data_IF_815001704510
#
_entry.id   IF_815001704510
#
_cell.length_a   1.000
_cell.length_b   1.000
_cell.length_c   1.000
_cell.angle_alpha   90.00
_cell.angle_beta   90.00
_cell.angle_gamma   90.00
#
_symmetry.space_group_name_H-M   'P 1'
#
loop_
_entity.id
_entity.type
_entity.pdbx_description
1 polymer ?
#
# COMPACT_ATOMS: atom_id res chain seq x y z
N UNK A 1 -0.10 -33.19 35.59
CA UNK A 1 -1.60 -32.44 35.24
C UNK A 1 -0.30 -31.87 34.37
N UNK A 2 -0.85 -31.64 32.89
CA UNK A 2 -0.65 -30.75 32.02
C UNK A 2 -1.45 -30.14 31.58
N UNK A 3 -1.25 -28.14 31.72
CA UNK A 3 -2.29 -27.56 31.31
C UNK A 3 -2.27 -27.25 29.83
N UNK A 4 -3.30 -27.44 29.47
CA UNK A 4 -4.02 -27.41 28.36
C UNK A 4 -3.63 -25.89 27.68
N UNK A 5 -3.60 -24.88 26.32
CA UNK A 5 -3.68 -23.86 25.50
C UNK A 5 -4.85 -22.98 25.99
N UNK A 6 -3.80 -21.86 25.34
CA UNK A 6 -5.06 -21.23 24.44
C UNK A 6 -4.54 -21.05 22.73
N UNK A 7 -5.32 -21.22 22.22
CA UNK A 7 -5.69 -21.48 20.67
C UNK A 7 -5.79 -20.13 20.56
N UNK A 8 -5.06 -19.07 20.04
CA UNK A 8 -5.41 -17.70 19.43
C UNK A 8 -4.31 -17.52 18.54
N UNK A 9 -4.81 -17.28 16.83
CA UNK A 9 -3.78 -17.10 15.76
C UNK A 9 -3.79 -15.63 16.45
N UNK A 10 -2.33 -15.21 16.15
CA UNK A 10 -2.91 -13.43 16.33
C UNK A 10 -3.57 -12.64 14.99
N UNK A 11 -3.85 -11.53 15.27
CA UNK A 11 -4.77 -11.21 14.14
C UNK A 11 -4.14 -10.58 13.21
N UNK A 12 -4.22 -10.78 11.67
CA UNK A 12 -3.71 -10.07 10.64
C UNK A 12 -2.91 -8.59 11.00
N UNK A 13 -2.04 -8.81 10.89
CA UNK A 13 -0.78 -6.96 10.74
C UNK A 13 -1.24 -6.22 10.26
N UNK A 14 -1.15 -5.21 10.56
CA UNK A 14 -0.98 -4.36 9.00
C UNK A 14 0.59 -3.85 9.35
N UNK A 15 1.24 -3.30 8.33
CA UNK A 15 2.17 -3.42 7.46
C UNK A 15 3.31 -2.55 8.85
N UNK A 16 2.27 -1.34 9.48
CA UNK A 16 3.06 -0.24 10.47
C UNK A 16 3.18 -1.39 11.80
N UNK A 17 2.84 -2.25 11.78
CA UNK A 17 2.78 -3.33 13.48
C UNK A 17 4.01 -3.98 13.09
N UNK A 18 4.07 -4.23 11.32
CA UNK A 18 5.48 -5.57 10.94
C UNK A 18 6.94 -4.40 10.93
N UNK A 19 6.48 -3.19 10.70
CA UNK A 19 7.47 -2.29 10.79
C UNK A 19 8.32 -2.26 12.49
N UNK A 20 6.98 -1.82 13.55
CA UNK A 20 7.43 -2.03 14.79
C UNK A 20 8.56 -3.17 15.24
N UNK A 21 7.37 -4.40 14.93
CA UNK A 21 7.91 -5.36 15.30
C UNK A 21 9.39 -5.66 15.09
N UNK A 22 10.02 -5.18 13.54
CA UNK A 22 11.04 -5.09 12.97
C UNK A 22 12.17 -4.59 13.49
N UNK A 23 11.21 -3.20 13.88
CA UNK A 23 12.55 -2.04 14.71
C UNK A 23 12.61 -2.92 16.25
N UNK A 24 11.42 -3.17 16.67
CA UNK A 24 11.58 -3.66 18.37
C UNK A 24 13.08 -5.06 18.01
N UNK A 25 12.88 -6.11 17.26
CA UNK A 25 13.60 -7.22 16.76
C UNK A 25 15.10 -6.43 16.83
N UNK A 26 15.36 -5.63 15.64
CA UNK A 26 16.57 -5.01 15.41
C UNK A 26 17.27 -4.78 16.47
N UNK A 27 16.56 -4.12 17.85
CA UNK A 27 16.78 -3.15 18.31
C UNK A 27 16.90 -4.65 19.86
N UNK A 28 15.90 -5.29 20.15
CA UNK A 28 16.54 -6.68 20.98
C UNK A 28 18.07 -7.08 20.37
N UNK A 29 17.99 -7.43 18.94
CA UNK A 29 19.37 -8.31 18.47
C UNK A 29 20.74 -7.13 18.97
N UNK A 30 20.32 -6.15 18.72
CA UNK A 30 21.78 -5.17 19.04
C UNK A 30 22.25 -5.10 20.86
N UNK A 31 21.03 -4.94 21.49
CA UNK A 31 21.22 -5.14 23.22
C UNK A 31 21.31 -6.75 23.60
N UNK A 32 21.15 -7.65 22.41
CA UNK A 32 21.66 -9.49 22.90
C UNK A 32 23.30 -9.11 22.54
N UNK A 33 23.98 -8.49 21.24
CA UNK A 33 25.04 -8.20 20.55
C UNK A 33 25.93 -7.58 21.77
N UNK A 34 25.36 -6.67 22.78
CA UNK A 34 26.15 -5.61 23.24
C UNK A 34 25.98 -6.13 25.00
N UNK A 35 26.03 -7.87 25.38
CA UNK A 35 25.60 -8.03 26.80
C UNK A 35 25.28 -7.53 27.69
N UNK A 36 24.03 -6.72 27.45
CA UNK A 36 23.43 -6.35 28.05
C UNK A 36 23.66 -4.89 28.97
N UNK A 37 25.05 -5.03 28.67
CA UNK A 37 25.64 -3.45 29.32
C UNK A 37 25.27 -2.51 28.52
N UNK A 38 24.72 -1.23 29.29
CA UNK A 38 24.25 -0.02 28.84
C UNK A 38 24.48 0.37 27.80
N UNK A 39 23.90 0.24 26.45
CA UNK A 39 23.86 0.91 25.05
C UNK A 39 24.64 2.13 25.21
N UNK A 40 25.49 2.75 24.94
CA UNK A 40 26.30 4.09 24.63
C UNK A 40 25.12 5.03 24.15
N UNK A 41 24.83 6.28 24.37
CA UNK A 41 23.82 7.09 23.94
C UNK A 41 24.07 7.46 22.46
N UNK A 42 25.34 6.97 21.71
CA UNK A 42 25.63 7.14 20.69
C UNK A 42 24.85 5.89 19.87
N UNK A 43 24.81 4.54 20.43
CA UNK A 43 24.30 3.17 19.36
C UNK A 43 22.21 3.58 19.80
N UNK A 44 21.61 4.18 20.45
CA UNK A 44 20.66 3.95 19.99
C UNK A 44 20.33 5.66 19.06
N UNK A 45 21.43 6.42 19.05
CA UNK A 45 21.64 7.32 18.37
C UNK A 45 21.50 6.80 16.90
N UNK A 46 22.48 5.46 16.81
CA UNK A 46 23.05 4.83 15.33
C UNK A 46 21.34 3.81 15.20
N UNK A 47 21.41 3.49 16.11
CA UNK A 47 19.74 2.83 15.43
C UNK A 47 18.98 3.53 15.20
N UNK A 48 18.61 4.88 16.07
CA UNK A 48 17.59 6.17 15.01
C UNK A 48 17.43 6.44 13.59
N UNK A 49 19.17 6.32 13.46
CA UNK A 49 19.39 7.24 12.41
C UNK A 49 19.38 5.94 11.29
N UNK A 50 19.66 4.75 11.59
CA UNK A 50 19.42 3.22 10.47
C UNK A 50 18.10 3.56 9.88
N UNK A 51 17.26 3.29 11.11
CA UNK A 51 15.92 3.45 10.74
C UNK A 51 15.26 4.39 9.99
N UNK A 52 15.88 5.85 10.40
CA UNK A 52 15.59 7.00 9.68
C UNK A 52 16.10 7.17 7.91
N UNK A 53 17.48 6.80 8.02
CA UNK A 53 17.63 6.23 6.42
C UNK A 53 16.85 5.38 5.80
N UNK A 54 16.81 4.13 6.56
CA UNK A 54 16.06 3.40 5.48
C UNK A 54 14.44 4.01 5.56
N UNK A 55 13.85 4.73 6.35
CA UNK A 55 12.31 5.20 5.91
C UNK A 55 12.79 6.53 4.74
N UNK A 56 13.85 7.58 4.82
CA UNK A 56 14.10 8.21 3.48
C UNK A 56 14.15 7.41 2.07
N UNK A 57 15.27 6.45 1.94
CA UNK A 57 15.59 5.49 1.16
C UNK A 57 14.10 4.97 0.73
N UNK A 58 13.45 4.13 1.35
CA UNK A 58 11.83 3.76 0.81
C UNK A 58 11.20 4.78 0.31
N UNK A 59 11.38 6.56 0.76
CA UNK A 59 10.21 7.35 0.48
C UNK A 59 11.17 7.87 -0.84
N UNK A 60 12.12 7.97 -1.19
CA UNK A 60 12.89 8.18 -2.21
C UNK A 60 12.75 7.07 -3.45
N UNK A 61 12.75 5.78 -3.16
CA UNK A 61 12.33 5.05 -3.70
C UNK A 61 10.74 4.96 -4.62
N UNK A 62 10.14 5.60 -3.51
CA UNK A 62 8.50 5.42 -3.61
C UNK A 62 8.61 6.54 -4.66
N UNK A 63 9.07 7.99 -4.62
CA UNK A 63 8.94 9.19 -5.08
C UNK A 63 9.60 8.46 -6.52
N UNK A 64 10.91 8.24 -7.13
CA UNK A 64 11.30 7.79 -8.20
C UNK A 64 10.25 6.63 -8.93
N UNK A 65 9.97 5.39 -8.46
CA UNK A 65 8.65 4.79 -8.81
C UNK A 65 7.18 5.57 -9.49
N UNK A 66 6.77 6.86 -8.67
CA UNK A 66 5.80 7.28 -8.78
C UNK A 66 5.71 8.68 -9.39
N UNK A 67 7.15 8.84 -9.61
CA UNK A 67 7.36 10.35 -10.63
C UNK A 67 7.25 10.43 -11.89
N UNK A 68 7.51 8.98 -12.31
CA UNK A 68 7.26 8.97 -14.03
C UNK A 68 6.05 7.61 -14.19
N UNK A 69 5.12 7.92 -14.52
CA UNK A 69 4.17 6.84 -15.06
C UNK A 69 4.61 6.11 -16.20
N UNK A 70 5.45 5.29 -16.13
CA UNK A 70 6.04 4.44 -17.40
C UNK A 70 4.64 4.30 -18.18
N UNK A 71 4.65 3.73 -19.19
CA UNK A 71 3.81 3.05 -20.12
C UNK A 71 2.93 1.97 -19.81
N UNK A 72 3.19 0.84 -18.63
CA UNK A 72 2.91 0.23 -17.96
C UNK A 72 1.63 0.44 -17.05
N UNK A 73 1.88 1.90 -16.32
CA UNK A 73 1.19 2.20 -15.39
C UNK A 73 -0.53 2.58 -16.13
N UNK A 74 -0.51 2.95 -17.53
CA UNK A 74 -1.93 3.09 -18.27
C UNK A 74 -2.14 1.47 -18.74
N UNK A 75 -2.05 0.69 -17.98
CA UNK A 75 -2.70 -0.29 -18.09
C UNK A 75 -3.73 -0.86 -17.18
N UNK A 76 -4.04 -2.06 -17.46
CA UNK A 76 -5.11 -2.94 -16.31
C UNK A 76 -6.27 -1.84 -16.05
N UNK A 77 -6.53 -1.91 -14.79
CA UNK A 77 -8.19 -0.53 -14.15
C UNK A 77 -7.99 0.44 -14.66
N UNK A 78 -6.65 1.67 -14.73
CA UNK A 78 -6.77 3.18 -14.97
C UNK A 78 -7.38 2.84 -16.61
N UNK A 79 -6.30 2.34 -17.71
CA UNK A 79 -7.22 2.24 -19.22
C UNK A 79 -9.10 1.97 -18.77
N UNK A 80 -9.25 0.77 -18.41
CA UNK A 80 -10.83 0.37 -18.64
C UNK A 80 -11.37 1.91 -17.79
N UNK A 81 -11.24 2.32 -16.62
CA UNK A 81 -11.97 3.40 -16.68
C UNK A 81 -11.68 4.65 -17.15
N UNK A 82 -11.02 5.21 -18.15
CA UNK A 82 -10.29 5.87 -19.23
C UNK A 82 -11.45 5.83 -20.67
N UNK A 83 -11.34 4.02 -20.70
CA UNK A 83 -12.05 4.06 -21.77
C UNK A 83 -14.12 3.89 -21.79
N UNK A 84 -14.41 3.40 -19.91
CA UNK A 84 -15.94 3.84 -19.74
C UNK A 84 -15.88 5.02 -19.70
N UNK A 85 -15.05 5.73 -19.44
CA UNK A 85 -15.49 7.38 -19.45
C UNK A 85 -15.79 7.84 -21.24
N UNK A 86 -15.01 7.23 -22.10
CA UNK A 86 -15.01 7.65 -23.53
C UNK A 86 -15.86 6.85 -23.77
N UNK A 87 -16.28 6.17 -23.69
CA UNK A 87 -17.72 5.15 -24.03
C UNK A 87 -18.92 5.95 -23.85
N UNK A 88 -18.83 6.13 -22.94
CA UNK A 88 -20.01 8.01 -22.75
C UNK A 88 -20.68 7.31 -21.38
N UNK A 89 -19.73 5.88 -20.01
CA UNK A 89 -20.07 5.80 -18.73
C UNK A 89 -19.89 7.14 -17.60
N UNK A 90 -21.07 7.68 -17.25
CA UNK A 90 -21.26 8.91 -17.00
C UNK A 90 -21.52 8.48 -15.22
N UNK A 91 -22.37 7.95 -14.94
CA UNK A 91 -22.41 7.12 -13.64
C UNK A 91 -21.89 6.08 -12.82
N UNK A 92 -21.65 6.14 -11.79
CA UNK A 92 -20.84 5.02 -11.13
C UNK A 92 -20.97 3.68 -11.36
N UNK A 93 -22.73 3.25 -11.37
CA UNK A 93 -23.25 2.43 -12.06
C UNK A 93 -22.93 1.78 -13.34
N UNK A 94 -23.01 2.84 -14.27
CA UNK A 94 -22.55 2.25 -16.00
C UNK A 94 -21.13 1.72 -15.79
N UNK A 95 -20.21 3.25 -14.84
CA UNK A 95 -18.69 2.32 -14.86
C UNK A 95 -18.75 1.06 -14.25
N UNK A 96 -19.24 0.65 -13.07
CA UNK A 96 -19.05 -1.12 -12.17
C UNK A 96 -19.45 -1.50 -13.05
N UNK A 97 -20.62 -1.34 -14.49
CA UNK A 97 -21.54 -2.60 -15.27
C UNK A 97 -20.50 -2.69 -16.33
N UNK A 98 -19.51 -1.55 -16.84
CA UNK A 98 -18.43 -1.94 -17.81
C UNK A 98 -17.36 -2.79 -17.32
N UNK A 99 -16.92 -1.93 -15.94
CA UNK A 99 -15.62 -3.36 -15.40
C UNK A 99 -16.06 -4.44 -15.09
N UNK A 100 -17.47 -4.86 -14.91
CA UNK A 100 -18.02 -6.21 -14.63
C UNK A 100 -18.22 -7.26 -15.94
N UNK A 101 -18.42 -6.33 -17.01
CA UNK A 101 -18.57 -7.05 -18.28
C UNK A 101 -16.79 -7.22 -18.84
N UNK A 102 -15.67 -6.29 -18.84
CA UNK A 102 -15.04 -6.39 -19.43
C UNK A 102 -13.86 -7.61 -18.13
N UNK A 103 -14.44 -8.38 -17.39
CA UNK A 103 -14.31 -8.88 -16.51
C UNK A 103 -13.12 -9.05 -15.29
N UNK A 104 -13.48 -7.63 -14.66
CA UNK A 104 -12.53 -7.28 -13.68
C UNK A 104 -13.18 -6.89 -12.45
N UNK A 105 -12.38 -7.34 -11.31
CA UNK A 105 -12.71 -7.41 -10.31
C UNK A 105 -12.68 -5.75 -9.58
N UNK A 106 -13.75 -5.23 -9.19
CA UNK A 106 -14.07 -3.60 -9.04
C UNK A 106 -13.44 -3.48 -7.21
N UNK A 107 -11.95 -2.94 -7.00
CA UNK A 107 -11.44 -2.95 -6.10
C UNK A 107 -12.61 -2.15 -5.38
N UNK A 108 -12.47 -2.68 -3.85
CA UNK A 108 -12.69 -2.28 -2.57
C UNK A 108 -13.13 -0.72 -2.56
N UNK A 109 -11.86 -0.04 -2.06
CA UNK A 109 -10.84 1.51 -2.99
C UNK A 109 -12.42 2.03 -3.60
N UNK A 110 -12.48 1.87 -4.83
CA UNK A 110 -13.38 2.10 -5.87
C UNK A 110 -14.65 2.44 -5.49
N UNK A 111 -15.18 1.15 -4.62
CA UNK A 111 -16.98 1.49 -4.30
C UNK A 111 -16.70 1.97 -3.02
N UNK A 112 -15.60 2.13 -2.15
CA UNK A 112 -15.83 3.09 -0.83
C UNK A 112 -14.98 4.50 -1.18
N UNK A 113 -15.21 4.93 -2.67
CA UNK A 113 -14.91 6.49 -2.92
C UNK A 113 -16.08 7.35 -2.70
N UNK A 114 -16.15 8.66 -1.88
CA UNK A 114 -17.56 8.94 -1.78
C UNK A 114 -17.89 9.68 -2.87
N UNK A 115 -17.91 9.95 -3.96
CA UNK A 115 -18.69 10.00 -5.20
C UNK A 115 -18.80 8.71 -5.97
N UNK A 116 -18.08 7.35 -5.78
CA UNK A 116 -18.46 6.31 -6.55
C UNK A 116 -19.93 5.43 -5.79
N UNK A 117 -20.16 6.04 -4.27
CA UNK A 117 -21.01 5.34 -3.68
C UNK A 117 -22.43 5.89 -4.21
N UNK A 118 -22.58 7.10 -4.50
CA UNK A 118 -23.59 7.34 -5.37
C UNK A 118 -23.61 7.04 -6.69
N UNK A 119 -24.75 6.22 -6.61
CA UNK A 119 -24.46 5.28 -8.22
C UNK A 119 -25.02 6.15 -9.43
N UNK A 120 -26.12 6.41 -9.18
CA UNK A 120 -26.45 7.39 -10.10
C UNK A 120 -26.08 9.24 -10.13
N UNK A 121 -25.15 9.64 -9.95
CA UNK A 121 -24.66 10.62 -9.84
C UNK A 121 -23.31 10.83 -11.03
N UNK A 122 -23.10 11.92 -11.37
CA UNK A 122 -22.32 12.02 -12.73
C UNK A 122 -20.90 12.46 -11.73
N UNK A 123 -20.07 11.25 -11.69
CA UNK A 123 -18.75 11.96 -10.86
C UNK A 123 -18.05 13.70 -11.31
N UNK A 124 -17.21 14.07 -10.23
CA UNK A 124 -16.51 15.53 -10.93
C UNK A 124 -15.59 15.27 -11.80
N UNK A 125 -14.67 16.28 -12.27
CA UNK A 125 -13.65 15.47 -13.27
C UNK A 125 -12.47 15.17 -11.96
N UNK A 126 -12.54 15.85 -10.94
CA UNK A 126 -11.53 16.16 -10.23
C UNK A 126 -11.70 14.59 -9.61
N UNK A 127 -13.04 14.32 -9.29
CA UNK A 127 -12.86 12.71 -8.80
C UNK A 127 -12.50 11.83 -9.89
N UNK A 128 -12.67 12.01 -11.12
CA UNK A 128 -12.28 11.20 -11.98
C UNK A 128 -10.90 11.21 -12.25
N UNK A 129 -10.38 12.20 -12.41
CA UNK A 129 -8.65 12.48 -12.36
C UNK A 129 -8.03 11.10 -11.20
N UNK A 130 -8.53 11.53 -10.36
CA UNK A 130 -8.00 11.08 -8.85
C UNK A 130 -8.12 9.27 -9.26
N UNK A 131 -9.50 8.73 -9.80
CA UNK A 131 -9.52 7.16 -9.31
C UNK A 131 -8.90 6.87 -10.36
N UNK A 132 -8.54 7.18 -11.58
CA UNK A 132 -7.61 7.07 -12.72
C UNK A 132 -6.29 7.08 -12.53
N UNK A 133 -5.92 7.90 -12.03
CA UNK A 133 -4.53 8.35 -10.73
C UNK A 133 -4.15 7.31 -10.05
N UNK A 134 -5.04 6.90 -9.04
CA UNK A 134 -4.78 5.98 -8.49
C UNK A 134 -4.77 4.27 -8.64
N UNK A 135 -5.55 4.38 -9.71
CA UNK A 135 -5.46 2.83 -10.38
C UNK A 135 -4.29 2.55 -11.10
N UNK A 136 -3.76 3.83 -11.89
CA UNK A 136 -1.98 3.46 -12.44
C UNK A 136 -1.22 3.50 -10.93
N UNK A 137 -1.27 3.86 -9.92
CA UNK A 137 -0.16 3.44 -9.05
C UNK A 137 -0.63 2.32 -8.43
N UNK A 138 -1.96 1.11 -8.58
CA UNK A 138 -2.26 0.05 -7.28
C UNK A 138 -0.81 -0.77 -8.00
N UNK A 139 -0.77 -0.93 -9.14
CA UNK A 139 0.56 -2.26 -10.09
C UNK A 139 1.65 -1.54 -9.03
N UNK A 140 2.28 -0.37 -9.40
CA UNK A 140 3.69 0.05 -8.71
C UNK A 140 3.51 -0.24 -6.80
N UNK A 141 2.64 -0.09 -6.25
CA UNK A 141 2.69 -0.18 -4.93
C UNK A 141 2.78 -1.70 -4.99
N UNK A 142 1.48 -2.43 -5.39
CA UNK A 142 1.64 -3.73 -5.11
C UNK A 142 3.09 -4.58 -5.63
N UNK A 143 3.56 -4.24 -6.36
CA UNK A 143 5.17 -4.75 -6.55
C UNK A 143 6.27 -4.09 -5.92
N UNK A 144 5.90 -2.83 -4.99
CA UNK A 144 6.52 -2.43 -4.34
C UNK A 144 6.51 -3.35 -2.42
N UNK A 145 5.18 -3.97 -2.56
CA UNK A 145 4.76 -4.61 -1.21
C UNK A 145 5.32 -6.18 -1.34
N UNK A 146 5.13 -6.47 -3.17
CA UNK A 146 6.23 -8.13 -3.38
C UNK A 146 7.14 -8.23 -3.04
N UNK A 147 8.41 -7.26 -3.29
CA UNK A 147 9.72 -6.82 -2.65
C UNK A 147 10.11 -7.33 -0.86
N UNK A 148 10.22 -8.81 -0.66
CA UNK A 148 10.01 -8.65 0.41
C UNK A 148 11.70 -8.67 0.60
N UNK A 149 12.72 -7.97 0.96
CA UNK A 149 14.22 -7.75 1.53
C UNK A 149 14.96 -8.66 0.67
N UNK A 150 15.23 -8.28 -0.28
CA UNK A 150 16.01 -9.76 -1.31
C UNK A 150 17.60 -9.39 -0.85
N UNK A 151 17.58 -10.66 -0.19
CA UNK A 151 18.88 -10.82 0.54
C UNK A 151 20.13 -10.23 0.52
#
# INVERSE_FOLDING_TARGET
MRPSLPSKEPPMTNNRTKLEQWAVELFRRAVEAYGGESIPGETECYAARVIQSAFEDRERKLREALWTPREAAWSGLARDLMLAFDMGCRTPREIFQHLDRCGKPIPQWLRDEGEMKHLDHVPSKGTRAVIIYRAMLEPAMEALKATPDAQ
#
